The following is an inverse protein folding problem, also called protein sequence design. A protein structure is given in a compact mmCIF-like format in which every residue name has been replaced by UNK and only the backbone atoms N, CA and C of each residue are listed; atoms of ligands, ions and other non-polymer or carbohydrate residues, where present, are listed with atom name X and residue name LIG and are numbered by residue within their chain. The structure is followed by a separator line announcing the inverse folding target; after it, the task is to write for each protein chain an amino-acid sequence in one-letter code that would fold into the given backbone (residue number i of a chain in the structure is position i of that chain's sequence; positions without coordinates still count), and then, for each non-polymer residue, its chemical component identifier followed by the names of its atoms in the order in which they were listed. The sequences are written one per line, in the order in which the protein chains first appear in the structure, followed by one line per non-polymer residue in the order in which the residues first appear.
data_IF_097772785849
#
_entry.id   IF_097772785849
#
_cell.length_a   1.000
_cell.length_b   1.000
_cell.length_c   1.000
_cell.angle_alpha   90.00
_cell.angle_beta   90.00
_cell.angle_gamma   90.00
#
_symmetry.space_group_name_H-M   'P 1'
#
loop_
_entity.id
_entity.type
_entity.pdbx_description
1 polymer ?
#
# COMPACT_ATOMS: atom_id res chain seq x y z
N UNK A 1 15.17 -0.10 31.60
CA UNK A 1 13.73 0.94 30.59
C UNK A 1 14.28 1.73 29.45
N UNK A 2 15.33 2.12 29.30
CA UNK A 2 15.96 2.93 27.92
C UNK A 2 15.71 1.62 26.82
N UNK A 3 16.05 0.68 27.15
CA UNK A 3 16.54 -0.35 25.53
C UNK A 3 14.46 -0.90 25.15
N UNK A 4 13.63 -1.09 26.00
CA UNK A 4 12.02 -1.40 25.88
C UNK A 4 11.65 0.17 25.03
N UNK A 5 12.20 1.16 25.55
CA UNK A 5 11.41 2.44 24.96
C UNK A 5 12.45 2.47 23.43
N UNK A 6 13.41 2.26 23.44
CA UNK A 6 13.98 2.05 21.95
C UNK A 6 13.23 1.13 20.82
N UNK A 7 13.11 0.56 21.51
CA UNK A 7 12.68 -1.13 20.93
C UNK A 7 11.41 -0.62 20.20
N UNK A 8 10.08 0.02 21.18
CA UNK A 8 9.07 0.87 20.94
C UNK A 8 9.13 2.00 19.69
N UNK A 9 10.38 2.83 19.82
CA UNK A 9 10.43 3.49 18.90
C UNK A 9 11.27 3.44 17.77
N UNK A 10 11.67 2.09 17.29
CA UNK A 10 12.01 1.65 16.05
C UNK A 10 10.72 0.67 15.50
N UNK A 11 9.99 0.29 16.40
CA UNK A 11 8.38 -0.62 16.08
C UNK A 11 7.96 0.53 15.23
N UNK A 12 7.35 1.80 15.86
CA UNK A 12 6.83 3.36 15.84
C UNK A 12 7.25 3.49 14.20
N UNK A 13 8.98 3.77 14.27
CA UNK A 13 9.63 4.09 12.90
C UNK A 13 9.27 3.27 11.79
N UNK A 14 9.42 1.95 11.97
CA UNK A 14 9.29 0.74 10.85
C UNK A 14 7.79 1.25 10.54
N UNK A 15 6.68 1.49 11.62
CA UNK A 15 5.47 1.10 10.78
C UNK A 15 4.99 2.41 10.14
N UNK A 16 6.02 3.36 10.55
CA UNK A 16 5.62 4.84 10.01
C UNK A 16 6.29 5.03 8.66
N UNK A 17 7.76 4.30 8.17
CA UNK A 17 8.22 4.46 6.99
C UNK A 17 7.51 3.07 5.72
N UNK A 18 7.32 2.31 6.45
CA UNK A 18 6.27 1.27 5.62
C UNK A 18 5.09 1.65 5.42
N UNK A 19 4.44 2.71 5.91
CA UNK A 19 3.00 3.29 5.76
C UNK A 19 3.61 4.77 4.68
N UNK A 20 4.50 5.36 4.66
CA UNK A 20 4.85 6.55 4.11
C UNK A 20 5.45 5.71 2.34
N UNK A 21 6.31 4.43 2.61
CA UNK A 21 6.11 3.92 1.21
C UNK A 21 5.18 3.65 0.42
N UNK A 22 4.30 2.79 1.35
CA UNK A 22 2.73 2.55 0.50
C UNK A 22 2.11 3.77 0.02
N UNK A 23 1.60 4.96 0.89
CA UNK A 23 1.40 5.82 0.51
C UNK A 23 2.10 6.53 -0.72
N UNK A 24 3.55 6.29 -0.92
CA UNK A 24 4.32 6.95 -2.47
C UNK A 24 3.47 5.56 -3.40
N UNK A 25 3.61 5.21 -3.29
CA UNK A 25 3.34 3.93 -4.43
C UNK A 25 1.89 3.85 -4.76
N UNK A 26 1.05 4.19 -3.94
CA UNK A 26 -0.31 5.00 -4.15
C UNK A 26 -0.58 5.92 -5.07
N UNK A 27 0.24 6.91 -4.79
CA UNK A 27 0.33 7.97 -5.72
C UNK A 27 0.64 7.75 -6.58
N UNK A 28 1.65 7.24 -6.66
CA UNK A 28 2.57 6.65 -8.23
C UNK A 28 2.37 5.97 -9.40
N UNK A 29 1.14 5.24 -8.91
CA UNK A 29 0.28 4.32 -9.66
C UNK A 29 -0.97 5.29 -9.90
N UNK A 30 -1.58 6.08 -9.40
CA UNK A 30 -2.48 6.91 -9.12
C UNK A 30 -2.49 8.23 -10.63
N UNK A 31 -1.11 8.41 -10.51
CA UNK A 31 -0.50 9.33 -11.35
C UNK A 31 -0.75 8.41 -12.86
N UNK A 32 -0.09 7.48 -12.69
CA UNK A 32 0.34 6.76 -13.73
C UNK A 32 -0.85 6.11 -14.95
N UNK A 33 -2.00 5.98 -14.06
CA UNK A 33 -3.43 5.27 -14.78
C UNK A 33 -3.75 7.10 -14.91
N UNK A 34 -3.72 7.86 -14.29
CA UNK A 34 -4.53 9.06 -15.08
C UNK A 34 -3.86 9.76 -16.07
N UNK A 35 -2.75 9.23 -16.26
CA UNK A 35 -1.44 9.70 -17.56
C UNK A 35 -2.06 9.13 -18.34
N UNK A 36 -1.75 7.83 -18.16
CA UNK A 36 -1.93 6.96 -19.45
C UNK A 36 -3.46 7.43 -19.83
N UNK A 37 -4.57 7.23 -19.11
CA UNK A 37 -5.88 7.23 -19.34
C UNK A 37 -6.39 8.58 -20.02
N UNK A 38 -5.89 9.70 -19.45
CA UNK A 38 -6.60 10.86 -19.79
C UNK A 38 -5.37 11.79 -20.72
N UNK A 39 -4.30 11.74 -20.77
CA UNK A 39 -3.27 12.24 -21.57
C UNK A 39 -2.77 11.67 -23.18
N UNK A 40 -2.41 10.02 -22.80
CA UNK A 40 -2.10 8.91 -23.98
C UNK A 40 -3.22 8.11 -24.28
N UNK A 41 -4.23 8.06 -23.77
CA UNK A 41 -5.01 6.88 -24.47
C UNK A 41 -6.41 7.16 -23.86
N UNK A 42 -7.61 6.78 -24.99
CA UNK A 42 -8.87 6.98 -24.59
C UNK A 42 -9.64 6.17 -23.11
N UNK A 43 -10.17 7.31 -22.25
CA UNK A 43 -10.67 6.58 -20.84
C UNK A 43 -11.58 5.28 -21.19
N UNK A 44 -11.20 4.61 -20.51
CA UNK A 44 -11.99 3.53 -20.43
C UNK A 44 -12.42 3.33 -19.08
N UNK A 45 -13.86 2.17 -18.75
CA UNK A 45 -14.05 1.83 -17.53
C UNK A 45 -13.48 1.56 -16.47
N UNK A 46 -11.82 1.18 -16.80
CA UNK A 46 -10.56 0.34 -15.81
C UNK A 46 -10.17 1.52 -15.16
N UNK A 47 -10.00 2.89 -15.88
CA UNK A 47 -10.28 4.30 -14.82
C UNK A 47 -11.08 4.46 -13.47
N UNK A 48 -12.35 4.26 -13.56
CA UNK A 48 -13.11 4.62 -12.82
C UNK A 48 -12.72 3.24 -11.44
N UNK A 49 -12.37 1.86 -11.65
CA UNK A 49 -12.75 1.03 -10.81
C UNK A 49 -11.37 1.05 -10.00
N UNK A 50 -9.88 1.49 -10.94
CA UNK A 50 -8.92 1.25 -10.40
C UNK A 50 -8.96 2.68 -9.28
N UNK A 51 -9.06 3.54 -9.33
CA UNK A 51 -9.42 4.60 -8.78
C UNK A 51 -10.21 4.23 -7.15
N UNK A 52 -11.17 3.63 -7.90
CA UNK A 52 -12.08 3.33 -6.73
C UNK A 52 -11.03 2.13 -5.62
N UNK A 53 -10.70 0.77 -6.07
CA UNK A 53 -9.70 0.29 -5.40
C UNK A 53 -8.69 0.80 -4.97
N UNK A 54 -8.23 1.58 -5.64
CA UNK A 54 -6.84 2.42 -4.46
C UNK A 54 -7.39 3.65 -3.76
N UNK A 55 -8.77 4.22 -3.74
CA UNK A 55 -9.44 4.61 -2.31
C UNK A 55 -9.84 3.42 -1.26
N UNK A 56 -10.33 1.96 -1.74
CA UNK A 56 -10.61 1.12 -0.95
C UNK A 56 -9.29 0.94 0.26
N UNK A 57 -8.25 0.70 -0.51
CA UNK A 57 -7.29 0.19 -0.46
C UNK A 57 -6.33 1.05 0.99
N UNK A 58 -6.72 2.24 0.53
CA UNK A 58 -6.09 4.13 1.43
C UNK A 58 -7.17 3.61 2.75
N UNK A 59 -8.56 3.27 2.48
CA UNK A 59 -9.44 3.20 3.44
C UNK A 59 -9.63 1.87 4.08
N UNK A 60 -8.87 0.94 4.06
CA UNK A 60 -8.76 -0.19 4.63
C UNK A 60 -7.93 -0.46 5.68
N UNK A 61 -7.08 0.15 6.36
CA UNK A 61 -7.11 0.17 7.46
C UNK A 61 -8.14 1.42 9.12
N UNK A 62 -9.14 1.69 8.28
CA UNK A 62 -10.20 2.20 9.07
C UNK A 62 -11.64 1.16 9.46
N UNK A 63 -11.33 0.22 8.23
CA UNK A 63 -12.43 -0.75 8.60
C UNK A 63 -11.16 -2.08 9.43
N UNK A 64 -10.04 -1.78 9.52
CA UNK A 64 -9.45 -3.15 10.41
C UNK A 64 -10.00 -2.98 12.37
N UNK A 65 -10.30 -4.58 12.11
CA UNK A 65 -10.87 -4.99 13.66
C UNK A 65 -9.71 -4.44 14.41
N UNK A 66 -10.09 -4.12 15.83
CA UNK A 66 -9.23 -3.61 16.80
C UNK A 66 -8.53 -4.74 17.29
N UNK A 67 -9.06 -5.82 17.41
CA UNK A 67 -8.78 -7.34 18.03
C UNK A 67 -8.09 -8.39 17.27
N UNK A 68 -7.15 -8.11 16.30
CA UNK A 68 -7.04 -9.39 15.66
C UNK A 68 -6.02 -10.59 16.34
N UNK A 69 -6.23 -11.61 16.40
CA UNK A 69 -5.13 -12.69 16.48
C UNK A 69 -3.98 -12.32 15.92
N UNK A 70 -2.73 -12.56 16.73
CA UNK A 70 -1.29 -12.58 16.29
C UNK A 70 -0.73 -12.88 15.59
N UNK A 71 -1.43 -14.33 15.07
CA UNK A 71 -1.21 -14.95 13.80
C UNK A 71 -1.53 -14.35 12.59
N UNK A 72 -2.83 -13.80 12.48
CA UNK A 72 -3.25 -12.93 11.93
C UNK A 72 -2.17 -11.79 11.47
N UNK A 73 -2.17 -10.98 12.28
CA UNK A 73 -1.46 -9.92 12.33
C UNK A 73 -0.01 -10.16 11.73
N UNK A 74 0.59 -11.56 12.38
CA UNK A 74 1.91 -11.34 11.46
C UNK A 74 1.91 -11.98 9.63
N UNK A 75 0.39 -13.22 9.23
CA UNK A 75 0.30 -13.64 7.89
C UNK A 75 0.14 -12.15 7.37
N UNK A 76 -0.83 -11.17 7.68
CA UNK A 76 -0.59 -9.85 6.82
C UNK A 76 0.26 -8.82 6.81
N UNK A 77 1.35 -8.97 7.69
CA UNK A 77 2.56 -8.17 7.66
C UNK A 77 3.01 -8.97 6.90
N UNK A 78 3.33 -10.41 6.87
CA UNK A 78 4.00 -10.92 5.75
C UNK A 78 3.95 -10.66 4.22
N UNK A 79 2.40 -10.60 3.65
CA UNK A 79 1.53 -10.17 3.06
C UNK A 79 2.29 -9.20 2.38
N UNK A 80 2.23 -7.73 3.33
CA UNK A 80 2.53 -6.96 2.78
C UNK A 80 3.68 -6.38 2.49
N UNK A 81 4.57 -7.25 3.64
CA UNK A 81 6.07 -7.19 3.49
C UNK A 81 6.61 -7.72 1.51
N UNK A 82 5.71 -8.97 1.17
CA UNK A 82 5.91 -9.55 -0.14
C UNK A 82 5.01 -8.72 -0.95
N UNK A 83 3.97 -7.81 -1.03
CA UNK A 83 3.84 -6.58 -1.70
C UNK A 83 4.57 -5.83 -2.26
N UNK A 84 5.44 -5.72 -0.82
CA UNK A 84 6.69 -3.71 -1.23
C UNK A 84 7.76 -5.15 -2.14
N UNK A 85 8.10 -5.64 -2.71
CA UNK A 85 9.15 -6.43 -2.97
C UNK A 85 9.28 -6.18 -4.51
N UNK A 86 7.94 -6.37 -5.12
CA UNK A 86 7.86 -5.88 -6.80
C UNK A 86 7.54 -4.69 -6.95
N UNK A 87 7.39 -3.69 -6.03
CA UNK A 87 7.32 -2.42 -5.99
C UNK A 87 8.72 -1.29 -6.47
N UNK A 88 9.79 -2.46 -6.58
CA UNK A 88 11.14 -1.75 -7.36
C UNK A 88 11.38 -2.31 -9.02
N UNK A 89 10.25 -3.20 -9.32
CA UNK A 89 10.10 -3.01 -10.68
C UNK A 89 9.05 -2.29 -11.59
N UNK A 90 9.89 -1.94 -12.61
CA UNK A 90 9.27 -0.66 -13.13
C UNK A 90 8.10 -1.58 -14.71
N UNK A 91 7.07 -2.07 -13.96
CA UNK A 91 6.22 -2.39 -14.37
C UNK A 91 4.72 -1.55 -14.02
N UNK A 92 3.65 -1.41 -14.32
CA UNK A 92 2.78 -0.05 -14.02
C UNK A 92 1.64 -1.15 -13.41
N UNK A 93 1.19 -2.34 -14.06
CA UNK A 93 0.17 -3.54 -13.84
C UNK A 93 0.64 -4.16 -12.47
N UNK A 94 2.46 -4.41 -12.49
CA UNK A 94 2.27 -5.03 -10.71
C UNK A 94 2.84 -4.29 -9.72
N UNK A 95 3.04 -2.62 -10.23
CA UNK A 95 3.27 -1.89 -9.06
C UNK A 95 1.75 -1.65 -8.52
N UNK A 96 0.38 -1.40 -9.44
CA UNK A 96 -0.77 -1.61 -9.38
C UNK A 96 -1.01 -2.17 -8.13
N UNK A 97 -1.06 -4.07 -8.47
CA UNK A 97 -1.51 -4.77 -7.56
C UNK A 97 -0.69 -4.83 -6.39
N UNK A 98 0.34 -4.81 -6.34
CA UNK A 98 0.94 -4.83 -5.06
C UNK A 98 1.07 -3.53 -4.33
N UNK A 99 0.44 -2.39 -4.51
CA UNK A 99 -0.34 -1.15 -4.22
C UNK A 99 -1.51 -1.61 -3.23
N UNK A 100 -2.52 -2.49 -3.88
CA UNK A 100 -3.32 -3.00 -3.16
C UNK A 100 -3.21 -4.52 -1.92
N UNK A 101 -2.24 -4.65 -1.63
CA UNK A 101 -1.13 -5.25 -0.43
C UNK A 101 -0.80 -4.49 0.63
#
# INVERSE_FOLDING_TARGET
MGQLRLLRAIEATSVLLFFLQAVRVVFSVLFGIIYDQVFAGSPNAWLPISVLLVILALLAPLAAPRSWTRSWLAAMAVLAALGRLPLSLNDATVRFWCALI
#
